data_IF_282279481447
#
_entry.id   IF_282279481447
#
_cell.length_a   1.000
_cell.length_b   1.000
_cell.length_c   1.000
_cell.angle_alpha   90.00
_cell.angle_beta   90.00
_cell.angle_gamma   90.00
#
_symmetry.space_group_name_H-M   'P 1'
#
loop_
_entity.id
_entity.type
_entity.pdbx_description
1 polymer ?
#
# COMPACT_ATOMS: atom_id res chain seq x y z
N UNK A 1 13.19 0.75 -9.32
CA UNK A 1 12.31 1.89 -8.81
C UNK A 1 12.88 3.14 -8.20
N UNK A 2 13.24 3.08 -6.65
CA UNK A 2 13.84 3.88 -6.28
C UNK A 2 15.03 4.51 -6.75
N UNK A 3 15.82 3.53 -6.86
CA UNK A 3 17.21 3.89 -7.39
C UNK A 3 16.98 4.93 -8.65
N UNK A 4 16.44 4.62 -9.90
CA UNK A 4 16.02 5.11 -11.01
C UNK A 4 15.49 6.79 -10.52
N UNK A 5 14.58 6.74 -9.59
CA UNK A 5 13.90 7.97 -8.86
C UNK A 5 15.34 9.01 -8.09
N UNK A 6 16.17 8.15 -7.69
CA UNK A 6 17.15 9.22 -7.13
C UNK A 6 18.22 9.49 -8.14
N UNK A 7 18.21 8.73 -9.40
CA UNK A 7 19.15 9.41 -10.49
C UNK A 7 18.57 10.52 -11.13
N UNK A 8 17.02 10.38 -11.46
CA UNK A 8 16.48 11.50 -12.08
C UNK A 8 16.55 12.73 -11.51
N UNK A 9 16.29 12.37 -10.21
CA UNK A 9 16.47 13.97 -9.17
C UNK A 9 17.87 14.38 -9.10
N UNK A 10 19.04 13.50 -9.29
CA UNK A 10 20.34 14.31 -8.70
C UNK A 10 21.02 14.75 -10.41
N UNK A 11 20.38 14.26 -11.47
CA UNK A 11 21.06 14.39 -13.15
C UNK A 11 19.92 15.67 -13.63
N UNK A 12 20.75 17.12 -13.88
CA UNK A 12 20.25 18.20 -14.34
C UNK A 12 19.75 17.96 -15.89
N UNK A 13 20.23 16.87 -16.32
CA UNK A 13 19.71 16.98 -17.84
C UNK A 13 18.44 16.13 -17.84
N UNK A 14 18.01 15.03 -16.62
CA UNK A 14 16.89 14.61 -17.11
C UNK A 14 15.46 15.54 -16.09
N UNK A 15 15.35 16.68 -16.64
CA UNK A 15 14.14 17.29 -15.99
C UNK A 15 13.12 17.28 -16.55
N UNK A 16 12.27 16.18 -15.96
CA UNK A 16 10.69 15.47 -16.10
C UNK A 16 10.22 17.38 -15.59
N UNK A 17 8.99 17.83 -16.71
CA UNK A 17 8.18 19.13 -15.99
C UNK A 17 7.13 18.12 -15.13
N UNK A 18 6.88 18.87 -13.90
CA UNK A 18 6.08 19.01 -12.73
C UNK A 18 4.64 17.87 -13.33
N UNK A 19 4.21 18.98 -14.48
CA UNK A 19 2.93 19.14 -14.75
C UNK A 19 2.76 17.09 -15.71
N UNK A 20 3.44 16.62 -16.26
CA UNK A 20 3.67 15.66 -16.71
C UNK A 20 3.88 14.48 -15.38
N UNK A 21 5.10 14.75 -14.85
CA UNK A 21 5.24 13.66 -13.86
C UNK A 21 3.37 13.50 -12.96
N UNK A 22 2.87 14.50 -11.86
CA UNK A 22 1.73 14.57 -11.89
C UNK A 22 0.80 13.69 -12.62
N UNK A 23 0.35 14.05 -14.07
CA UNK A 23 -0.40 12.96 -15.13
C UNK A 23 0.22 11.79 -15.14
N UNK A 24 1.50 11.29 -15.37
CA UNK A 24 2.01 10.11 -15.41
C UNK A 24 1.31 9.64 -13.73
N UNK A 25 1.89 9.71 -12.62
CA UNK A 25 1.60 9.40 -11.81
C UNK A 25 0.23 8.57 -11.39
N UNK A 26 -0.85 9.99 -11.27
CA UNK A 26 -2.38 9.58 -11.51
C UNK A 26 -2.67 8.81 -12.25
N UNK A 27 -2.16 8.70 -13.68
CA UNK A 27 -2.63 7.86 -14.68
C UNK A 27 -1.66 6.08 -13.79
N UNK A 28 -0.63 5.86 -13.90
CA UNK A 28 -0.24 4.83 -13.33
C UNK A 28 -1.00 4.50 -11.76
N UNK A 29 -1.16 4.96 -11.01
CA UNK A 29 -2.02 4.51 -10.10
C UNK A 29 -3.47 3.81 -10.11
N UNK A 30 -4.02 4.98 -11.06
CA UNK A 30 -5.78 4.65 -11.47
C UNK A 30 -5.18 2.85 -12.34
N UNK A 31 -4.18 2.86 -13.18
CA UNK A 31 -3.87 1.61 -13.65
C UNK A 31 -3.59 -0.05 -12.82
N UNK A 32 -3.10 0.77 -11.68
CA UNK A 32 -2.54 -0.22 -10.91
C UNK A 32 -3.89 -0.67 -10.06
N UNK A 33 -4.61 0.30 -9.86
CA UNK A 33 -5.65 0.09 -9.27
C UNK A 33 -6.85 -0.84 -10.36
N UNK A 34 -7.33 -0.66 -11.27
CA UNK A 34 -7.55 -1.13 -12.04
C UNK A 34 -7.37 -2.62 -12.11
N UNK A 35 -6.13 -3.19 -12.46
CA UNK A 35 -5.56 -4.31 -12.22
C UNK A 35 -5.80 -4.69 -11.43
N UNK A 36 -5.61 -4.22 -10.04
CA UNK A 36 -5.91 -4.88 -8.58
C UNK A 36 -7.52 -5.43 -8.74
N UNK A 37 -8.19 -4.58 -9.19
CA UNK A 37 -9.76 -4.82 -9.63
C UNK A 37 -10.24 -6.16 -10.47
N UNK A 38 -9.55 -6.16 -11.25
CA UNK A 38 -9.72 -7.45 -12.10
C UNK A 38 -9.15 -8.69 -11.96
N UNK A 39 -7.78 -8.55 -11.26
CA UNK A 39 -7.37 -9.58 -10.15
C UNK A 39 -7.76 -10.22 -9.58
N UNK A 40 -9.08 -9.85 -9.09
CA UNK A 40 -9.73 -9.71 -7.63
C UNK A 40 -10.59 -11.08 -8.36
N UNK A 41 -10.82 -12.38 -7.35
CA UNK A 41 -11.48 -13.55 -7.32
C UNK A 41 -13.17 -13.30 -6.38
N UNK A 42 -14.26 -12.32 -6.84
CA UNK A 42 -15.08 -12.38 -6.12
C UNK A 42 -16.22 -13.08 -5.11
N UNK A 43 -15.23 -14.38 -6.07
CA UNK A 43 -16.00 -15.91 -4.73
C UNK A 43 -15.68 -16.34 -3.77
N UNK A 44 -13.74 -16.18 -3.43
CA UNK A 44 -12.67 -16.12 -2.42
C UNK A 44 -13.19 -14.99 -1.88
N UNK A 45 -13.24 -13.86 -2.54
CA UNK A 45 -13.30 -12.45 -1.18
C UNK A 45 -15.15 -12.44 -0.14
N UNK A 46 -15.84 -12.82 -0.76
CA UNK A 46 -17.09 -13.54 -0.64
C UNK A 46 -16.83 -14.13 0.60
N UNK A 47 -16.36 -15.32 0.23
CA UNK A 47 -16.53 -16.03 1.41
C UNK A 47 -15.62 -15.76 2.65
N UNK A 48 -14.14 -14.47 2.27
CA UNK A 48 -13.24 -14.36 3.45
C UNK A 48 -13.16 -12.93 3.51
N UNK A 49 -14.53 -12.65 3.57
CA UNK A 49 -14.90 -10.93 3.72
C UNK A 49 -14.86 -10.46 5.70
N UNK A 50 -15.07 -11.06 5.58
CA UNK A 50 -14.83 -10.82 7.34
C UNK A 50 -13.31 -10.87 7.96
N UNK A 51 -12.72 -11.68 7.17
CA UNK A 51 -11.04 -12.33 7.63
C UNK A 51 -10.43 -11.09 6.95
N UNK A 52 -10.43 -10.75 5.90
CA UNK A 52 -10.34 -9.37 5.13
C UNK A 52 -10.52 -8.32 5.99
N UNK A 53 -12.25 -7.90 5.98
CA UNK A 53 -11.88 -6.79 6.96
C UNK A 53 -11.26 -6.91 8.28
N UNK A 54 -11.24 -7.58 8.65
CA UNK A 54 -10.65 -8.25 10.33
C UNK A 54 -8.96 -7.63 10.20
N UNK A 55 -8.01 -8.31 8.87
CA UNK A 55 -7.01 -8.22 8.74
C UNK A 55 -6.53 -6.92 7.88
N UNK A 56 -7.98 -5.89 7.48
CA UNK A 56 -7.52 -4.51 7.11
C UNK A 56 -7.21 -3.81 7.67
N UNK A 57 -9.08 -3.50 8.75
CA UNK A 57 -9.44 -2.14 9.30
C UNK A 57 -8.48 -2.81 11.11
N UNK A 58 -8.61 -3.99 10.89
CA UNK A 58 -9.05 -4.12 12.72
C UNK A 58 -6.96 -3.92 13.42
N UNK A 59 -6.36 -4.86 12.56
CA UNK A 59 -4.84 -4.56 12.39
C UNK A 59 -4.46 -3.35 12.25
N UNK A 60 -4.97 -2.49 11.24
CA UNK A 60 -4.63 -0.87 11.03
C UNK A 60 -4.49 0.29 11.86
N UNK A 61 -5.72 -0.37 13.48
CA UNK A 61 -6.41 0.45 13.73
C UNK A 61 -5.32 0.06 15.21
N UNK A 62 -5.18 -1.22 16.05
CA UNK A 62 -4.09 -1.48 16.49
C UNK A 62 -3.06 -0.91 16.22
N UNK A 63 -2.62 -0.98 15.18
CA UNK A 63 -1.17 -0.76 15.01
C UNK A 63 -1.29 0.88 14.93
N UNK A 64 -1.93 2.03 14.19
CA UNK A 64 -1.91 2.99 14.60
C UNK A 64 -1.99 3.91 15.95
N UNK A 65 -2.83 2.98 17.04
CA UNK A 65 -2.89 3.35 18.32
C UNK A 65 -1.74 3.03 18.59
N UNK A 66 -1.48 1.82 18.26
CA UNK A 66 0.34 1.73 19.21
C UNK A 66 1.18 2.51 18.68
N UNK A 67 1.61 2.88 17.61
CA UNK A 67 2.77 3.89 17.23
C UNK A 67 2.49 4.96 17.79
N UNK A 68 1.19 5.40 18.07
CA UNK A 68 0.61 6.35 18.57
C UNK A 68 1.66 6.61 19.43
N UNK A 69 0.95 5.79 20.82
CA UNK A 69 1.24 5.53 22.42
C UNK A 69 3.12 5.67 22.41
N UNK A 70 3.21 4.59 21.52
CA UNK A 70 5.27 4.09 21.43
C UNK A 70 5.62 5.76 21.11
N UNK A 71 5.10 6.56 19.97
CA UNK A 71 6.08 8.06 19.68
C UNK A 71 5.01 9.04 21.14
N UNK A 72 4.69 8.84 21.08
CA UNK A 72 4.18 10.28 22.16
C UNK A 72 4.75 9.99 23.59
N UNK A 73 5.14 8.48 23.91
CA UNK A 73 5.83 8.05 25.05
C UNK A 73 7.06 8.10 25.08
N UNK A 74 8.07 7.58 24.01
CA UNK A 74 9.23 7.18 23.68
C UNK A 74 9.88 8.40 23.48
N UNK A 75 9.16 8.87 22.06
CA UNK A 75 10.07 10.42 21.66
C UNK A 75 9.22 11.59 22.06
N UNK A 76 8.42 11.50 23.40
CA UNK A 76 7.78 12.94 23.70
C UNK A 76 7.28 13.71 22.66
N UNK A 77 7.00 13.61 22.01
CA UNK A 77 6.29 14.49 20.81
C UNK A 77 4.90 14.65 21.02
N UNK A 78 4.49 15.81 20.53
CA UNK A 78 2.95 16.33 20.42
C UNK A 78 2.26 15.47 19.88
N UNK A 79 0.84 15.11 20.85
CA UNK A 79 -0.15 14.03 20.68
C UNK A 79 -0.72 14.25 19.25
N UNK A 80 -0.72 15.88 18.45
CA UNK A 80 -1.19 15.52 17.26
C UNK A 80 -0.17 15.30 16.40
N UNK A 81 1.38 15.49 16.14
CA UNK A 81 2.36 15.20 15.91
C UNK A 81 2.18 13.32 16.00
N UNK A 82 2.46 12.86 16.66
CA UNK A 82 2.26 11.43 17.20
C UNK A 82 0.91 10.74 15.84
N UNK A 83 -0.29 11.53 16.37
CA UNK A 83 -1.26 10.92 15.45
C UNK A 83 -1.10 11.03 13.69
N UNK A 84 -0.28 11.95 13.69
CA UNK A 84 0.10 11.79 12.08
C UNK A 84 1.55 11.05 11.83
N UNK A 85 2.25 10.64 12.65
CA UNK A 85 3.09 9.70 12.33
C UNK A 85 2.27 8.43 12.41
N UNK A 86 1.62 7.79 13.44
CA UNK A 86 1.03 6.37 13.61
C UNK A 86 -0.21 6.41 11.70
N UNK A 87 -0.33 7.28 11.56
CA UNK A 87 -0.89 7.34 9.87
C UNK A 87 -0.10 7.11 8.71
N UNK A 88 0.67 7.70 8.94
CA UNK A 88 2.02 7.39 7.96
C UNK A 88 2.50 6.76 7.84
N UNK A 89 2.92 6.04 9.00
CA UNK A 89 3.52 4.47 9.25
C UNK A 89 2.95 3.60 8.80
N UNK A 90 1.36 2.93 9.58
CA UNK A 90 0.57 2.38 9.14
C UNK A 90 0.05 1.82 7.67
N UNK A 91 0.37 3.24 6.93
CA UNK A 91 -0.30 3.38 5.79
C UNK A 91 0.51 2.47 4.69
N UNK A 92 0.23 1.09 4.21
CA UNK A 92 0.63 0.23 3.30
C UNK A 92 0.79 0.95 1.68
N UNK A 93 1.56 0.48 0.98
CA UNK A 93 1.35 0.87 -0.78
C UNK A 93 1.13 0.25 -1.53
N UNK A 94 -0.12 0.12 -2.49
CA UNK A 94 -0.78 -0.57 -2.95
C UNK A 94 0.27 -0.66 -4.43
N UNK A 95 0.78 0.37 -4.81
CA UNK A 95 1.56 0.29 -6.17
C UNK A 95 2.73 -0.72 -5.68
N UNK A 96 3.51 -0.95 -4.53
CA UNK A 96 4.62 -2.36 -4.61
C UNK A 96 3.43 -3.86 -4.51
N UNK A 97 2.93 -3.54 -3.85
CA UNK A 97 1.58 -4.89 -3.19
C UNK A 97 0.83 -5.53 -4.44
N UNK A 98 0.43 -4.74 -4.96
CA UNK A 98 -0.87 -5.34 -6.18
C UNK A 98 0.25 -6.48 -7.43
N UNK A 99 0.95 -5.29 -7.79
CA UNK A 99 1.59 -6.40 -8.65
C UNK A 99 2.60 -7.23 -8.00
N UNK A 100 3.06 -7.57 -6.82
CA UNK A 100 3.48 -8.67 -6.09
C UNK A 100 2.39 -9.71 -5.86
N UNK A 101 1.55 -9.38 -5.66
CA UNK A 101 0.14 -10.20 -5.52
C UNK A 101 -0.20 -11.25 -6.71
N UNK A 102 -0.32 -10.14 -7.59
CA UNK A 102 -1.13 -10.85 -9.05
C UNK A 102 0.50 -11.47 -9.62
N UNK A 103 1.52 -11.13 -9.23
CA UNK A 103 2.79 -12.19 -9.69
C UNK A 103 2.31 -13.67 -8.61
N UNK A 104 2.25 -13.63 -7.66
CA UNK A 104 2.17 -14.76 -6.57
C UNK A 104 0.69 -15.40 -6.85
N UNK A 105 -0.34 -15.02 -7.53
CA UNK A 105 -1.62 -15.77 -8.52
C UNK A 105 -1.22 -16.44 -9.48
N UNK A 106 -0.25 -15.55 -10.53
CA UNK A 106 0.16 -16.58 -11.96
C UNK A 106 1.10 -17.78 -11.67
N UNK A 107 2.01 -17.19 -10.26
CA UNK A 107 3.33 -18.48 -9.87
C UNK A 107 2.12 -19.63 -9.48
N UNK A 108 0.77 -19.29 -9.00
CA UNK A 108 0.06 -20.18 -8.25
C UNK A 108 0.97 -20.34 -6.82
N UNK A 109 0.84 -19.70 -6.10
CA UNK A 109 1.61 -19.59 -5.18
C UNK A 109 0.76 -18.95 -3.69
N UNK A 110 0.05 -19.77 -2.62
CA UNK A 110 -0.43 -19.23 -1.78
C UNK A 110 -2.48 -18.78 -2.38
N UNK A 111 -2.22 -19.15 -3.79
CA UNK A 111 -3.74 -19.17 -4.15
C UNK A 111 -5.02 -20.09 -3.68
N UNK A 112 -4.07 -21.41 -3.11
CA UNK A 112 -4.96 -22.43 -3.03
C UNK A 112 -5.74 -22.41 -1.40
N UNK A 113 -5.29 -21.06 -0.70
CA UNK A 113 -5.87 -20.57 0.72
C UNK A 113 -6.40 -19.07 0.33
N UNK A 114 -6.42 -18.43 -1.05
CA UNK A 114 -7.01 -17.37 -1.20
C UNK A 114 -6.17 -16.33 -0.74
N UNK A 115 -4.70 -16.47 -0.27
CA UNK A 115 -3.84 -15.45 0.51
C UNK A 115 -3.99 -14.08 -0.37
N UNK A 116 -3.21 -14.41 -1.79
CA UNK A 116 -3.35 -12.86 -2.93
C UNK A 116 -4.78 -12.30 -2.74
N UNK A 117 -5.43 -12.83 -2.93
CA UNK A 117 -7.06 -12.17 -2.77
C UNK A 117 -7.54 -11.33 -1.54
N UNK A 118 -7.54 -12.11 -0.50
CA UNK A 118 -7.40 -11.45 0.65
C UNK A 118 -6.48 -10.55 1.08
N UNK A 119 -5.14 -10.40 0.22
CA UNK A 119 -4.60 -9.68 0.15
C UNK A 119 -4.42 -8.28 -0.50
N UNK A 120 -5.39 -8.46 -1.92
CA UNK A 120 -5.51 -7.64 -2.60
C UNK A 120 -6.27 -6.80 -2.36
N UNK A 121 -7.94 -6.88 -1.34
CA UNK A 121 -8.99 -6.76 -0.77
C UNK A 121 -8.73 -5.94 0.02
#
# INVERSE_FOLDING_TARGET
MLFVGILFANFPWLYIRESWGTFLRKTAFLLILLRCGFGLNPKILRKELLFCSSLGLLTTIIEVVSIIIISHFYFNVDISVAILFGFVLASTSPAVTVPTMIELQHKHKGTSKGIPTIVLA
#
